data_IF_679641674795
#
_entry.id   IF_679641674795
#
_cell.length_a   1.000
_cell.length_b   1.000
_cell.length_c   1.000
_cell.angle_alpha   90.00
_cell.angle_beta   90.00
_cell.angle_gamma   90.00
#
_symmetry.space_group_name_H-M   'P 1'
#
loop_
_entity.id
_entity.type
_entity.pdbx_description
1 polymer ?
#
# COMPACT_ATOMS: atom_id res chain seq x y z
N UNK A 1 -7.67 5.39 -16.06
CA UNK A 1 -8.45 5.73 -14.68
C UNK A 1 -9.12 7.47 -14.58
N UNK A 2 -10.40 7.00 -13.39
CA UNK A 2 -10.51 8.71 -13.51
C UNK A 2 -9.88 9.39 -11.98
N UNK A 3 -9.06 9.20 -11.44
CA UNK A 3 -8.16 9.31 -10.56
C UNK A 3 -6.39 9.05 -10.64
N UNK A 4 -5.82 9.44 -10.30
CA UNK A 4 -4.51 8.75 -10.59
C UNK A 4 -4.41 7.33 -9.39
N UNK A 5 -3.56 6.78 -9.55
CA UNK A 5 -3.37 5.68 -8.62
C UNK A 5 -2.71 6.26 -7.47
N UNK A 6 -2.63 6.37 -6.30
CA UNK A 6 -2.08 6.44 -5.42
C UNK A 6 -1.43 5.27 -4.39
N UNK A 7 -0.23 5.09 -3.76
CA UNK A 7 0.61 4.49 -3.43
C UNK A 7 0.63 4.41 -1.67
N UNK A 8 0.80 3.15 -0.93
CA UNK A 8 1.30 3.28 0.06
C UNK A 8 3.02 2.33 0.22
N UNK A 9 3.86 2.63 0.80
CA UNK A 9 4.81 1.88 1.14
C UNK A 9 4.46 1.01 2.59
N UNK A 10 4.92 -0.48 1.98
CA UNK A 10 4.73 -1.18 3.44
C UNK A 10 5.97 -1.86 3.56
N UNK A 11 6.54 -1.44 4.85
CA UNK A 11 8.02 -2.14 5.10
C UNK A 11 7.82 -3.32 6.05
N UNK A 12 8.17 -4.45 6.13
CA UNK A 12 8.02 -5.92 6.45
C UNK A 12 9.56 -6.14 7.38
N UNK A 13 9.27 -6.84 8.53
CA UNK A 13 10.35 -7.63 9.09
C UNK A 13 10.36 -8.85 9.82
N UNK A 14 11.04 -10.10 9.66
CA UNK A 14 10.36 -11.41 10.19
C UNK A 14 11.28 -11.84 11.26
N UNK A 15 11.45 -11.84 12.50
CA UNK A 15 11.69 -11.90 13.40
C UNK A 15 11.76 -13.68 14.60
N UNK A 16 13.16 -14.15 14.43
CA UNK A 16 12.77 -15.56 15.17
C UNK A 16 12.90 -14.54 16.86
N UNK A 17 11.58 -15.43 17.76
CA UNK A 17 11.31 -14.75 18.68
C UNK A 17 11.54 -15.47 19.87
N UNK A 18 12.34 -15.37 20.97
CA UNK A 18 12.01 -16.04 22.14
C UNK A 18 10.59 -16.37 22.60
N UNK A 19 9.85 -14.77 22.80
CA UNK A 19 8.73 -15.20 23.47
C UNK A 19 7.51 -15.19 22.59
N UNK A 20 6.83 -16.09 22.05
CA UNK A 20 5.92 -16.42 21.61
C UNK A 20 4.85 -15.77 21.52
N UNK A 21 4.23 -14.63 20.41
CA UNK A 21 3.20 -14.04 20.21
C UNK A 21 1.77 -15.04 19.72
N UNK A 22 0.70 -14.70 20.55
CA UNK A 22 -0.77 -15.38 20.68
C UNK A 22 -1.87 -14.66 19.95
N UNK A 23 -1.27 -13.10 19.44
CA UNK A 23 -2.43 -12.47 19.22
C UNK A 23 -1.68 -12.06 17.93
N UNK A 24 -2.79 -11.07 17.29
CA UNK A 24 -2.60 -10.60 16.24
C UNK A 24 -2.91 -8.94 16.94
N UNK A 25 -1.83 -7.92 16.40
CA UNK A 25 -1.79 -6.59 17.04
C UNK A 25 -1.50 -5.83 15.66
N UNK A 26 -2.76 -4.52 15.42
CA UNK A 26 -2.79 -3.77 14.49
C UNK A 26 -2.67 -2.33 15.34
N UNK A 27 -2.00 -1.27 14.18
CA UNK A 27 -2.46 -0.09 15.33
C UNK A 27 -2.87 0.51 14.28
N UNK A 28 -3.73 1.64 14.31
CA UNK A 28 -4.50 2.48 13.58
C UNK A 28 -3.10 3.86 13.58
N UNK A 29 -2.70 4.79 12.57
CA UNK A 29 -2.26 5.87 12.58
C UNK A 29 -0.88 5.76 13.47
N UNK A 30 -0.60 5.24 14.52
CA UNK A 30 0.14 5.15 15.26
C UNK A 30 1.66 3.93 14.78
N UNK A 31 2.81 4.28 14.48
CA UNK A 31 3.20 5.39 15.03
C UNK A 31 3.93 6.70 13.96
N UNK A 32 3.13 6.62 13.04
CA UNK A 32 2.82 7.67 11.89
C UNK A 32 2.70 9.04 12.57
N UNK A 33 2.91 10.24 11.69
CA UNK A 33 2.58 11.76 12.55
C UNK A 33 1.38 11.63 11.79
N UNK A 34 0.10 12.97 12.27
CA UNK A 34 -0.89 13.04 12.04
C UNK A 34 -1.57 12.97 10.44
N UNK A 35 -0.74 13.65 9.84
CA UNK A 35 -0.77 13.79 8.42
C UNK A 35 -0.67 12.60 7.43
N UNK A 36 -0.29 11.46 8.06
CA UNK A 36 -0.10 10.63 7.40
C UNK A 36 -0.94 9.23 7.26
N UNK A 37 -1.52 8.71 6.76
CA UNK A 37 -1.99 7.47 6.61
C UNK A 37 -1.86 6.25 6.67
N UNK A 38 -2.09 5.22 7.40
CA UNK A 38 -1.86 4.04 7.59
C UNK A 38 -1.53 3.24 9.54
N UNK A 39 -0.45 2.43 9.38
CA UNK A 39 -0.30 1.88 10.94
C UNK A 39 0.47 1.10 10.51
N UNK A 40 1.12 0.25 12.10
CA UNK A 40 1.81 -1.01 12.18
C UNK A 40 0.74 -2.41 12.35
N UNK A 41 1.53 -3.26 12.07
CA UNK A 41 1.25 -4.58 12.31
C UNK A 41 2.19 -5.76 13.01
N UNK A 42 1.69 -6.53 13.99
CA UNK A 42 2.39 -7.83 14.30
C UNK A 42 1.51 -8.99 14.44
N UNK A 43 2.45 -9.95 13.92
CA UNK A 43 1.27 -11.24 13.88
C UNK A 43 2.02 -12.58 13.95
N UNK A 44 1.60 -13.72 14.70
CA UNK A 44 2.73 -14.81 14.83
C UNK A 44 2.77 -15.55 13.49
N UNK A 45 3.88 -16.05 12.62
CA UNK A 45 4.02 -16.97 11.44
C UNK A 45 4.01 -18.25 12.02
N UNK A 46 4.44 -18.42 13.04
CA UNK A 46 4.86 -19.79 13.84
C UNK A 46 5.19 -19.86 14.92
N UNK A 47 5.40 -20.86 16.35
CA UNK A 47 5.47 -20.20 17.02
C UNK A 47 6.79 -19.69 18.20
N UNK A 48 7.67 -19.52 17.05
CA UNK A 48 8.78 -18.69 17.38
C UNK A 48 9.36 -17.87 16.31
N UNK A 49 8.64 -17.40 15.21
CA UNK A 49 8.56 -16.17 14.08
C UNK A 49 7.01 -15.27 14.32
N UNK A 50 7.75 -14.06 14.14
CA UNK A 50 6.96 -12.87 14.17
C UNK A 50 7.05 -12.03 13.60
N UNK A 51 6.14 -11.67 12.21
CA UNK A 51 5.90 -10.87 11.09
C UNK A 51 5.62 -9.66 12.00
N UNK A 52 6.48 -8.44 11.72
CA UNK A 52 5.57 -7.44 12.08
C UNK A 52 6.25 -6.36 11.06
N UNK A 53 5.27 -5.11 10.80
CA UNK A 53 5.25 -3.90 9.76
C UNK A 53 5.11 -2.60 9.84
N UNK A 54 5.06 -1.62 9.04
CA UNK A 54 4.63 -0.86 9.03
C UNK A 54 4.10 -0.43 7.62
N UNK A 55 3.06 0.25 7.92
CA UNK A 55 2.34 0.89 6.17
C UNK A 55 1.60 1.97 6.52
N UNK A 56 2.44 3.03 5.23
CA UNK A 56 2.37 4.27 5.10
C UNK A 56 1.82 4.90 3.32
N UNK A 57 0.42 5.44 3.69
CA UNK A 57 0.19 6.14 2.57
C UNK A 57 1.39 6.98 2.10
N UNK A 58 1.84 7.03 0.56
CA UNK A 58 3.13 7.98 0.10
C UNK A 58 2.45 9.84 -0.18
N UNK A 59 1.58 9.68 0.12
CA UNK A 59 0.90 11.37 0.27
C UNK A 59 0.41 12.09 1.15
N UNK A 60 2.17 11.57 2.17
CA UNK A 60 2.17 12.49 3.25
C UNK A 60 3.24 14.19 2.43
N UNK A 61 3.22 14.22 3.81
CA UNK A 61 3.68 16.36 3.24
C UNK A 61 4.38 16.76 3.57
N UNK A 62 5.06 16.11 4.42
CA UNK A 62 6.65 16.45 4.97
C UNK A 62 7.97 15.33 4.26
N UNK A 63 8.38 15.41 3.45
CA UNK A 63 9.41 14.76 2.09
C UNK A 63 10.39 14.01 2.91
N UNK A 64 11.02 14.68 4.52
CA UNK A 64 11.76 14.34 5.43
C UNK A 64 11.36 13.07 5.90
N UNK A 65 10.27 13.00 6.27
CA UNK A 65 9.75 11.55 6.95
C UNK A 65 10.58 10.31 6.32
N UNK A 66 11.39 9.42 7.26
CA UNK A 66 11.77 8.54 7.09
C UNK A 66 11.11 6.72 7.47
N UNK A 67 10.74 5.95 6.46
CA UNK A 67 9.51 5.38 7.06
C UNK A 67 10.38 4.29 8.07
N UNK A 68 11.52 3.88 7.42
CA UNK A 68 12.37 3.14 8.19
C UNK A 68 12.67 3.25 9.40
N UNK A 69 13.20 4.55 9.85
CA UNK A 69 13.45 5.15 11.04
C UNK A 69 12.20 4.94 12.33
N UNK A 70 11.58 5.71 11.33
CA UNK A 70 9.51 5.56 12.39
C UNK A 70 10.09 3.64 12.68
N UNK A 71 9.84 2.92 11.93
CA UNK A 71 9.74 1.59 11.90
C UNK A 71 10.55 1.15 12.82
N UNK A 72 12.07 1.31 12.69
CA UNK A 72 12.97 0.93 14.02
C UNK A 72 12.58 1.51 15.32
N UNK A 73 12.39 3.07 15.73
CA UNK A 73 11.68 3.75 16.68
C UNK A 73 10.10 2.78 17.34
N UNK A 74 9.62 2.57 16.47
CA UNK A 74 8.52 1.51 16.77
C UNK A 74 9.02 0.69 17.28
N UNK A 75 9.75 -0.55 17.05
CA UNK A 75 10.96 -1.66 17.47
C UNK A 75 10.65 -1.60 19.08
N UNK A 76 11.21 -0.31 19.55
CA UNK A 76 11.61 0.20 20.83
C UNK A 76 10.41 0.16 21.96
N UNK A 77 9.21 0.59 21.14
CA UNK A 77 8.35 0.36 22.13
C UNK A 77 7.99 -0.70 22.81
N UNK A 78 7.45 -0.49 24.41
CA UNK A 78 6.84 -1.67 24.75
C UNK A 78 6.04 -2.96 24.38
N UNK A 79 5.38 -2.79 23.91
CA UNK A 79 4.01 -3.35 23.12
C UNK A 79 5.11 -4.26 22.00
N UNK A 80 5.93 -4.05 21.31
CA UNK A 80 6.60 -4.88 20.16
C UNK A 80 8.03 -5.05 20.95
N UNK A 81 8.85 -4.33 21.72
CA UNK A 81 10.02 -5.03 22.22
C UNK A 81 10.31 -6.36 23.23
N UNK A 82 8.99 -6.24 24.06
CA UNK A 82 8.56 -7.54 24.90
C UNK A 82 8.49 -8.72 24.45
N UNK A 83 8.12 -8.65 22.79
CA UNK A 83 8.70 -9.82 22.08
C UNK A 83 9.74 -10.04 21.32
N UNK A 84 10.26 -8.79 20.53
CA UNK A 84 11.86 -8.90 19.97
C UNK A 84 12.75 -9.00 20.71
N UNK A 85 12.91 -8.54 21.98
CA UNK A 85 13.85 -8.89 22.69
C UNK A 85 14.40 -9.69 22.96
N UNK A 86 16.10 -10.09 22.59
CA UNK A 86 16.87 -10.90 22.28
C UNK A 86 16.51 -12.69 21.41
N UNK A 87 15.46 -12.07 20.55
CA UNK A 87 15.28 -12.24 19.36
C UNK A 87 16.13 -11.84 18.31
N UNK A 88 16.12 -12.52 17.05
CA UNK A 88 17.10 -12.48 15.61
C UNK A 88 15.74 -11.55 14.66
N UNK A 89 16.72 -10.46 13.68
CA UNK A 89 15.95 -10.76 12.50
C UNK A 89 16.37 -11.46 11.77
N UNK A 90 15.47 -12.14 11.09
CA UNK A 90 15.69 -13.44 9.48
C UNK A 90 15.40 -12.86 8.64
N UNK A 91 14.77 -12.11 8.38
CA UNK A 91 14.59 -11.56 6.66
C UNK A 91 13.75 -10.15 6.62
N UNK A 92 13.35 -8.71 5.70
CA UNK A 92 13.19 -7.98 5.77
C UNK A 92 12.53 -7.93 4.48
N UNK A 93 11.94 -6.86 4.38
CA UNK A 93 11.61 -6.21 2.54
C UNK A 93 10.64 -5.42 2.50
N UNK A 94 10.43 -4.58 1.57
CA UNK A 94 9.64 -3.55 1.39
C UNK A 94 8.89 -3.54 0.08
N UNK A 95 7.56 -3.44 -0.17
CA UNK A 95 6.49 -3.15 -1.30
C UNK A 95 5.73 -1.89 -1.10
N UNK A 96 5.73 -1.98 -2.29
CA UNK A 96 4.29 -0.16 -2.77
C UNK A 96 3.33 -1.33 -3.18
N UNK A 97 1.70 -0.60 -2.34
CA UNK A 97 0.73 -0.97 -2.54
C UNK A 97 -0.11 0.17 -3.55
N UNK A 98 -1.25 -0.25 -4.00
CA UNK A 98 -2.14 0.38 -4.40
C UNK A 98 -3.17 0.44 -3.74
N UNK A 99 -3.58 2.20 -3.41
CA UNK A 99 -4.72 2.74 -2.46
C UNK A 99 -5.31 3.59 -3.00
N UNK A 100 -5.54 3.42 -4.38
CA UNK A 100 -6.31 4.37 -5.14
C UNK A 100 -7.31 4.02 -5.13
N UNK A 101 -8.02 2.88 -5.22
CA UNK A 101 -9.45 2.24 -4.71
C UNK A 101 -10.18 2.23 -6.21
N UNK A 102 -11.45 2.74 -6.44
CA UNK A 102 -12.19 2.31 -7.71
C UNK A 102 -12.20 3.12 -8.62
N UNK A 103 -12.50 4.33 -8.29
CA UNK A 103 -12.11 5.14 -9.53
C UNK A 103 -10.50 5.56 -10.19
N UNK A 104 -9.35 4.72 -9.03
CA UNK A 104 -8.08 4.48 -9.73
C UNK A 104 -7.74 3.29 -10.56
N UNK A 105 -8.82 2.21 -10.62
CA UNK A 105 -8.52 1.12 -11.51
C UNK A 105 -8.49 1.41 -12.77
N UNK A 106 -7.43 1.36 -13.59
CA UNK A 106 -7.17 1.18 -14.91
C UNK A 106 -8.42 0.99 -15.87
N UNK A 107 -8.84 2.27 -17.21
CA UNK A 107 -9.64 1.84 -17.74
C UNK A 107 -9.49 1.07 -18.76
N UNK A 108 -8.32 0.38 -18.82
CA UNK A 108 -7.50 -0.06 -19.71
C UNK A 108 -7.01 -1.15 -19.11
N UNK A 109 -7.64 -2.73 -19.03
CA UNK A 109 -6.94 -3.73 -17.78
C UNK A 109 -6.58 -4.99 -18.92
N UNK A 110 -6.69 -4.78 -20.28
CA UNK A 110 -6.13 -5.76 -21.38
C UNK A 110 -6.05 -5.21 -22.53
N UNK A 111 -4.95 -5.77 -23.42
CA UNK A 111 -4.30 -5.39 -24.74
C UNK A 111 -4.31 -6.67 -25.25
N UNK A 112 -3.63 -6.49 -26.54
CA UNK A 112 -3.19 -7.71 -27.49
C UNK A 112 -1.82 -8.17 -26.52
N UNK A 113 -2.44 -9.38 -26.32
CA UNK A 113 -1.72 -10.53 -25.55
C UNK A 113 -1.36 -10.25 -24.10
N UNK A 114 -1.96 -9.44 -23.23
CA UNK A 114 -2.11 -9.00 -22.18
C UNK A 114 -2.93 -8.92 -21.30
N UNK A 115 -2.96 -9.27 -20.12
CA UNK A 115 -4.21 -9.02 -18.95
C UNK A 115 -3.08 -8.51 -18.09
N UNK A 116 -3.82 -7.43 -17.06
CA UNK A 116 -3.49 -7.06 -16.37
C UNK A 116 -4.75 -7.04 -14.83
N UNK A 117 -3.74 -7.90 -13.55
CA UNK A 117 -4.80 -8.69 -12.85
C UNK A 117 -3.98 -8.13 -11.11
N UNK A 118 -4.68 -8.21 -10.07
CA UNK A 118 -4.33 -8.15 -8.55
C UNK A 118 -4.22 -6.83 -8.57
N UNK A 119 -2.82 -6.20 -7.86
CA UNK A 119 -2.50 -5.24 -7.13
C UNK A 119 -2.49 -4.64 -8.57
N UNK A 120 -1.36 -4.94 -9.32
CA UNK A 120 -0.91 -4.47 -10.75
C UNK A 120 -2.08 -3.40 -11.66
N UNK A 121 -3.21 -4.01 -11.03
CA UNK A 121 -4.70 -3.73 -11.43
C UNK A 121 -5.49 -2.69 -10.80
N UNK A 122 -4.60 -2.63 -9.56
CA UNK A 122 -4.96 -1.81 -8.08
C UNK A 122 -6.46 -2.47 -7.77
N UNK A 123 -6.76 -3.91 -7.98
CA UNK A 123 -7.46 -4.50 -6.93
C UNK A 123 -7.39 -4.50 -5.84
N UNK A 124 -7.32 -4.10 -4.57
CA UNK A 124 -7.06 -4.05 -3.38
C UNK A 124 -7.92 -2.94 -2.53
N UNK A 125 -8.79 -3.76 -1.82
CA UNK A 125 -9.55 -3.32 -0.49
C UNK A 125 -9.25 -2.35 -0.06
N UNK A 126 -9.03 -1.21 0.44
CA UNK A 126 -8.02 -0.85 1.13
C UNK A 126 -8.79 -0.61 2.94
N UNK A 127 -9.77 -0.76 2.66
CA UNK A 127 -11.05 -0.83 3.98
C UNK A 127 -10.39 -1.88 4.96
N UNK A 128 -10.76 -3.01 4.23
CA UNK A 128 -10.33 -4.20 5.06
C UNK A 128 -9.07 -4.53 5.03
N UNK A 129 -8.00 -4.06 4.25
CA UNK A 129 -6.39 -4.52 4.26
C UNK A 129 -6.42 -5.48 3.83
N UNK A 130 -6.94 -5.66 2.42
CA UNK A 130 -6.93 -7.12 1.70
C UNK A 130 -7.10 -7.04 -0.17
N UNK A 131 -6.08 -7.57 -0.51
CA UNK A 131 -6.11 -7.49 -1.68
C UNK A 131 -5.35 -8.91 -2.43
N UNK A 132 -5.16 -9.69 -1.18
CA UNK A 132 -4.99 -11.70 -2.03
C UNK A 132 -6.58 -12.22 -2.90
N UNK A 133 -7.22 -11.68 -2.35
CA UNK A 133 -8.99 -13.07 -3.07
C UNK A 133 -8.95 -11.88 -4.21
N UNK A 134 -8.86 -10.81 -4.46
CA UNK A 134 -8.99 -9.89 -5.51
C UNK A 134 -7.98 -10.62 -6.44
N UNK A 135 -7.04 -10.39 -6.64
CA UNK A 135 -5.67 -11.11 -6.99
C UNK A 135 -5.89 -12.18 -7.50
N UNK A 136 -6.37 -13.25 -6.58
CA UNK A 136 -6.79 -14.56 -7.52
C UNK A 136 -7.95 -14.54 -8.02
N UNK A 137 -9.13 -13.68 -7.79
CA UNK A 137 -10.37 -13.66 -8.32
C UNK A 137 -9.80 -13.63 -9.52
N UNK A 138 -8.93 -12.04 -9.79
CA UNK A 138 -9.02 -11.58 -11.49
C UNK A 138 -7.93 -12.33 -12.03
N UNK A 139 -7.32 -13.00 -11.55
CA UNK A 139 -5.92 -14.26 -12.01
C UNK A 139 -7.28 -15.53 -12.75
N UNK A 140 -7.89 -15.85 -11.90
CA UNK A 140 -8.86 -16.86 -12.58
C UNK A 140 -9.94 -16.46 -14.00
N UNK A 141 -10.02 -15.29 -13.72
CA UNK A 141 -10.59 -14.61 -15.15
C UNK A 141 -9.71 -14.64 -15.99
N UNK A 142 -8.80 -14.21 -15.82
CA UNK A 142 -7.75 -13.77 -17.25
C UNK A 142 -7.73 -15.03 -17.34
N UNK A 143 -6.77 -16.03 -16.81
CA UNK A 143 -6.86 -17.46 -16.73
C UNK A 143 -8.00 -18.23 -17.63
N UNK A 144 -9.63 -17.85 -17.55
CA UNK A 144 -10.42 -18.15 -18.42
C UNK A 144 -10.89 -17.80 -19.58
N UNK A 145 -10.50 -16.01 -19.80
CA UNK A 145 -10.23 -15.52 -20.70
C UNK A 145 -9.14 -15.95 -21.79
N UNK A 146 -7.64 -15.70 -21.38
CA UNK A 146 -6.59 -16.72 -22.09
C UNK A 146 -6.89 -17.80 -22.80
N UNK A 147 -7.46 -18.76 -22.11
CA UNK A 147 -7.62 -20.08 -22.53
C UNK A 147 -8.68 -19.92 -23.14
N UNK A 148 -9.73 -19.29 -23.61
CA UNK A 148 -10.69 -19.36 -24.73
C UNK A 148 -9.99 -18.32 -25.81
N UNK A 149 -9.65 -17.09 -25.63
CA UNK A 149 -8.63 -16.89 -26.74
C UNK A 149 -7.93 -17.49 -27.41
N UNK A 150 -6.58 -18.31 -26.95
CA UNK A 150 -5.89 -19.02 -27.12
C UNK A 150 -6.27 -20.51 -28.29
N UNK A 151 -7.54 -20.77 -28.05
CA UNK A 151 -8.53 -22.08 -28.70
C UNK A 151 -8.87 -21.09 -29.39
N UNK A 152 -9.23 -20.24 -29.99
CA UNK A 152 -9.92 -19.23 -30.87
C UNK A 152 -9.07 -18.83 -31.74
N UNK A 153 -7.22 -19.06 -31.39
CA UNK A 153 -6.02 -18.46 -32.04
C UNK A 153 -6.23 -16.44 -32.00
N UNK A 154 -7.24 -16.07 -31.22
CA UNK A 154 -7.07 -14.56 -31.28
C UNK A 154 -6.95 -13.88 -29.81
N UNK A 155 -5.56 -13.65 -29.78
CA UNK A 155 -5.22 -13.04 -28.50
C UNK A 155 -4.79 -11.35 -28.87
N UNK A 156 -5.99 -11.05 -29.65
CA UNK A 156 -5.78 -9.40 -29.54
C UNK A 156 -6.43 -8.81 -28.43
N UNK A 157 -6.86 -7.19 -28.51
CA UNK A 157 -7.23 -6.51 -27.60
C UNK A 157 -8.98 -7.23 -27.80
N UNK A 158 -9.42 -7.54 -28.42
CA UNK A 158 -10.98 -7.68 -28.70
C UNK A 158 -10.78 -9.18 -27.95
N UNK A 159 -9.72 -10.07 -28.87
CA UNK A 159 -10.19 -11.73 -27.98
C UNK A 159 -10.20 -11.46 -26.76
N UNK A 160 -9.62 -10.72 -25.88
CA UNK A 160 -9.49 -10.74 -24.49
C UNK A 160 -10.28 -9.65 -23.92
N UNK A 161 -11.28 -8.97 -24.38
CA UNK A 161 -11.96 -7.91 -23.94
C UNK A 161 -12.60 -8.94 -23.01
N UNK A 162 -13.18 -10.24 -23.14
CA UNK A 162 -14.45 -10.48 -22.14
C UNK A 162 -13.50 -11.06 -20.63
N UNK A 163 -12.55 -10.47 -20.48
CA UNK A 163 -12.01 -10.74 -19.24
C UNK A 163 -12.24 -9.17 -18.49
N UNK A 164 -11.85 -7.98 -19.31
CA UNK A 164 -12.58 -6.47 -18.25
C UNK A 164 -14.49 -6.80 -17.82
N UNK A 165 -15.06 -7.60 -19.61
CA UNK A 165 -16.29 -7.48 -19.10
C UNK A 165 -16.71 -8.63 -17.52
N UNK A 166 -15.84 -9.70 -17.23
CA UNK A 166 -16.04 -10.15 -16.20
C UNK A 166 -15.45 -9.82 -15.28
N UNK A 167 -14.33 -9.03 -14.76
CA UNK A 167 -14.10 -8.17 -13.96
C UNK A 167 -15.24 -7.04 -13.19
N UNK A 168 -15.61 -6.16 -14.44
CA UNK A 168 -17.27 -5.23 -14.23
C UNK A 168 -18.17 -5.91 -13.52
N UNK A 169 -18.80 -7.09 -13.94
CA UNK A 169 -19.86 -7.34 -13.23
C UNK A 169 -19.18 -8.67 -12.01
N UNK A 170 -18.09 -8.61 -11.62
CA UNK A 170 -17.88 -9.16 -10.55
C UNK A 170 -17.50 -8.70 -9.09
N UNK A 171 -17.49 -9.30 -8.03
CA UNK A 171 -17.37 -9.05 -6.44
C UNK A 171 -16.29 -7.87 -6.33
N UNK A 172 -15.24 -8.10 -6.94
CA UNK A 172 -14.05 -7.16 -6.93
C UNK A 172 -14.73 -5.77 -7.04
N UNK A 173 -14.94 -5.47 -8.43
CA UNK A 173 -16.20 -3.67 -9.01
C UNK A 173 -17.13 -3.54 -7.84
N UNK A 174 -17.84 -4.14 -7.42
CA UNK A 174 -18.52 -4.01 -6.74
C UNK A 174 -18.88 -4.00 -5.11
N UNK A 175 -17.43 -4.43 -4.31
CA UNK A 175 -16.48 -4.27 -3.17
C UNK A 175 -16.22 -2.81 -3.09
N UNK A 176 -15.09 -2.36 -3.99
CA UNK A 176 -14.00 -1.58 -4.70
C UNK A 176 -15.34 -0.37 -4.72
N UNK A 177 -16.60 -0.13 -5.21
CA UNK A 177 -17.70 0.92 -5.53
C UNK A 177 -18.21 1.00 -4.46
N UNK A 178 -17.82 0.21 -3.05
CA UNK A 178 -18.83 0.30 -2.24
C UNK A 178 -17.99 0.81 -1.12
N UNK A 179 -16.74 0.64 -1.25
CA UNK A 179 -15.47 1.76 -0.11
C UNK A 179 -14.58 2.61 -1.28
N UNK A 180 -15.21 3.16 -2.02
CA UNK A 180 -14.79 3.70 -2.96
C UNK A 180 -13.87 5.04 -2.75
N UNK A 181 -14.71 5.61 -1.89
CA UNK A 181 -13.61 7.24 -0.63
C UNK A 181 -13.70 6.70 0.44
N UNK A 182 -13.62 5.47 0.68
CA UNK A 182 -12.69 5.54 2.48
C UNK A 182 -11.60 5.59 2.91
N UNK A 183 -10.46 5.38 1.56
CA UNK A 183 -9.53 5.67 2.00
C UNK A 183 -9.18 7.54 2.31
N UNK A 184 -10.20 8.18 0.95
CA UNK A 184 -10.11 9.47 1.04
C UNK A 184 -10.81 10.32 2.42
N UNK A 185 -11.48 9.34 2.79
CA UNK A 185 -12.10 9.91 4.26
C UNK A 185 -11.19 10.31 5.34
N UNK A 186 -10.06 10.06 4.96
CA UNK A 186 -8.79 10.06 6.46
C UNK A 186 -8.18 11.26 5.79
N UNK A 187 -8.11 11.96 4.75
CA UNK A 187 -7.27 13.27 4.00
C UNK A 187 -8.32 14.43 5.35
N UNK A 188 -9.37 14.45 5.81
CA UNK A 188 -9.79 15.16 6.87
C UNK A 188 -9.27 14.84 8.28
N UNK A 189 -8.08 14.13 8.59
CA UNK A 189 -7.53 13.89 9.78
C UNK A 189 -8.33 12.28 10.10
N UNK A 190 -7.47 11.84 11.10
CA UNK A 190 -7.84 10.32 11.94
C UNK A 190 -9.03 10.23 12.44
N UNK A 191 -9.90 11.48 13.59
CA UNK A 191 -10.64 11.15 13.68
C UNK A 191 -12.23 11.71 12.97
N UNK A 192 -12.57 12.63 12.62
CA UNK A 192 -13.01 12.98 11.31
C UNK A 192 -13.10 11.67 10.19
N UNK A 193 -11.66 11.67 9.81
CA UNK A 193 -12.13 10.31 8.77
C UNK A 193 -12.77 9.50 9.21
N UNK A 194 -12.44 8.72 10.26
CA UNK A 194 -12.92 7.48 10.51
C UNK A 194 -14.75 7.72 11.17
N UNK A 195 -15.04 9.04 11.60
CA UNK A 195 -16.48 8.82 11.49
C UNK A 195 -17.03 9.05 10.25
N UNK A 196 -16.54 9.56 8.99
CA UNK A 196 -16.76 9.39 7.82
C UNK A 196 -16.98 7.86 7.35
N UNK A 197 -15.50 7.36 7.88
CA UNK A 197 -15.51 5.78 7.31
C UNK A 197 -16.55 4.81 7.53
N UNK A 198 -16.88 5.18 8.97
CA UNK A 198 -18.63 4.24 9.87
C UNK A 198 -19.49 4.65 9.07
N UNK A 199 -19.55 5.94 8.45
CA UNK A 199 -20.81 5.74 7.83
C UNK A 199 -21.23 5.55 6.86
N UNK A 200 -20.10 5.83 5.97
CA UNK A 200 -19.56 5.12 4.59
C UNK A 200 -19.88 3.72 4.51
N UNK A 201 -19.38 2.57 5.42
CA UNK A 201 -19.59 1.57 5.85
C UNK A 201 -21.69 0.97 5.97
N UNK A 202 -22.06 2.02 7.35
CA UNK A 202 -23.38 1.71 7.35
C UNK A 202 -24.68 2.19 6.05
N UNK A 203 -23.93 2.77 5.09
CA UNK A 203 -24.94 3.45 3.62
C UNK A 203 -24.11 2.23 2.78
N UNK A 204 -22.98 1.72 2.73
CA UNK A 204 -22.31 1.08 1.77
C UNK A 204 -22.31 1.58 0.01
N UNK A 205 -21.37 2.83 0.90
CA UNK A 205 -20.97 4.14 0.41
C UNK A 205 -21.84 5.02 -0.76
N UNK A 206 -23.35 4.96 0.15
CA UNK A 206 -24.02 6.06 -0.69
C UNK A 206 -23.99 7.38 0.12
N UNK A 207 -23.41 7.37 1.49
CA UNK A 207 -22.61 9.04 2.15
C UNK A 207 -21.33 8.96 1.43
N UNK A 208 -20.88 10.23 1.05
CA UNK A 208 -20.06 10.60 -0.01
C UNK A 208 -19.63 9.74 -1.36
N UNK A 209 -20.71 9.40 -1.74
CA UNK A 209 -21.14 8.50 -2.88
C UNK A 209 -20.36 9.57 -4.11
N UNK A 210 -20.01 10.70 -4.07
CA UNK A 210 -19.75 10.89 -5.63
C UNK A 210 -18.30 11.10 -5.19
N UNK A 211 -17.49 11.49 -6.36
CA UNK A 211 -16.52 11.24 -7.00
C UNK A 211 -15.47 12.66 -6.30
N UNK A 212 -14.32 12.20 -4.88
CA UNK A 212 -13.76 12.48 -5.00
C UNK A 212 -12.39 12.88 -5.66
N UNK A 213 -11.62 13.95 -6.21
CA UNK A 213 -10.30 13.96 -6.51
C UNK A 213 -9.40 14.02 -5.85
N UNK A 214 -8.03 13.32 -6.46
CA UNK A 214 -6.92 13.38 -5.77
C UNK A 214 -6.18 13.60 -6.66
N UNK A 215 -5.12 14.01 -6.12
CA UNK A 215 -3.51 14.76 -6.59
C UNK A 215 -2.60 13.02 -6.86
N UNK A 216 -1.96 13.59 -7.96
CA UNK A 216 -0.75 12.04 -7.01
C UNK A 216 0.21 12.14 -6.19
N UNK A 217 0.40 11.27 -5.57
CA UNK A 217 1.31 11.30 -4.16
C UNK A 217 2.31 12.22 -4.46
N UNK A 218 3.26 12.16 -5.27
CA UNK A 218 4.23 13.06 -5.16
C UNK A 218 4.19 14.96 -5.27
N UNK A 219 2.88 14.65 -5.38
CA UNK A 219 2.34 16.38 -6.05
C UNK A 219 1.36 16.59 -4.45
N UNK A 220 1.04 16.10 -3.46
CA UNK A 220 1.26 16.11 -1.92
C UNK A 220 2.30 16.42 -1.25
N UNK A 221 3.52 15.95 -1.61
CA UNK A 221 4.87 16.39 -0.64
C UNK A 221 5.06 18.25 -0.48
N UNK A 222 5.46 18.29 0.55
CA UNK A 222 5.33 19.84 0.40
C UNK A 222 7.26 20.50 -0.29
N UNK A 223 7.52 21.52 -0.73
CA UNK A 223 8.84 21.53 -1.56
C UNK A 223 9.31 22.23 -0.22
N UNK A 224 10.72 21.33 0.16
CA UNK A 224 11.03 22.04 0.80
C UNK A 224 12.37 23.41 0.85
N UNK A 225 12.53 24.65 1.64
CA UNK A 225 13.33 25.76 1.20
C UNK A 225 14.53 25.07 1.60
N UNK A 226 15.61 26.21 0.43
CA UNK A 226 16.97 25.75 0.68
C UNK A 226 16.94 26.00 2.62
N UNK A 227 16.46 26.39 3.09
CA UNK A 227 16.91 27.10 4.71
C UNK A 227 16.51 25.70 5.88
N UNK A 228 15.59 24.90 4.81
CA UNK A 228 14.65 23.88 5.98
C UNK A 228 15.48 22.50 5.21
N UNK A 229 16.50 22.41 4.26
CA UNK A 229 16.69 21.24 3.84
C UNK A 229 18.27 20.89 4.71
N UNK A 230 17.38 19.76 5.34
CA UNK A 230 18.72 18.87 6.02
C UNK A 230 20.23 18.51 5.59
N UNK A 231 20.09 18.36 4.03
CA UNK A 231 20.81 17.60 3.28
C UNK A 231 21.21 19.07 2.73
N UNK A 232 21.70 19.78 2.90
CA UNK A 232 23.06 20.84 2.57
C UNK A 232 24.18 20.21 1.39
N UNK A 233 24.20 20.02 0.47
CA UNK A 233 25.20 19.33 -0.26
C UNK A 233 26.68 20.03 0.46
N UNK A 234 27.16 18.91 0.85
CA UNK A 234 29.06 19.35 1.49
C UNK A 234 30.30 19.38 0.10
N UNK A 235 29.11 19.38 -1.01
CA UNK A 235 30.30 18.96 -2.10
C UNK A 235 31.21 17.78 -2.06
N UNK A 236 31.59 17.11 -0.85
CA UNK A 236 31.60 15.67 -1.13
C UNK A 236 31.26 14.52 -1.58
N UNK A 237 29.70 14.62 -1.04
CA UNK A 237 28.84 13.42 -1.29
C UNK A 237 28.76 13.01 -3.05
N UNK A 238 28.79 12.10 -3.21
CA UNK A 238 27.97 11.52 -4.48
C UNK A 238 26.95 10.32 -3.94
N UNK A 239 25.70 10.55 -4.98
CA UNK A 239 24.84 9.30 -5.13
C UNK A 239 25.04 8.69 -6.21
N UNK A 240 24.70 7.33 -6.19
CA UNK A 240 24.78 6.84 -7.53
C UNK A 240 23.44 6.74 -7.55
N UNK A 241 22.98 6.53 -8.99
CA UNK A 241 22.15 6.51 -9.92
C UNK A 241 21.40 5.27 -9.69
N UNK A 242 21.93 4.14 -9.39
CA UNK A 242 21.61 2.68 -9.75
C UNK A 242 20.99 2.28 -8.39
N UNK A 243 21.46 2.53 -7.42
CA UNK A 243 21.57 1.86 -6.30
C UNK A 243 20.75 2.68 -5.18
N UNK A 244 20.55 3.71 -5.44
CA UNK A 244 19.92 5.20 -4.58
C UNK A 244 20.57 5.19 -3.14
N UNK A 245 21.73 4.48 -2.93
CA UNK A 245 22.87 4.47 -1.74
C UNK A 245 23.04 5.90 -1.39
N UNK A 246 22.33 6.42 -0.43
CA UNK A 246 22.98 7.36 0.52
C UNK A 246 24.50 7.30 0.89
N UNK A 247 25.47 7.88 0.64
CA UNK A 247 26.87 7.38 1.26
C UNK A 247 27.53 8.51 2.17
N UNK A 248 27.13 8.80 3.56
CA UNK A 248 28.05 9.71 4.00
C UNK A 248 29.73 9.42 4.44
N UNK A 249 30.37 10.26 4.86
CA UNK A 249 31.72 9.46 5.38
C UNK A 249 31.34 8.70 6.56
N UNK A 250 30.22 8.81 7.15
CA UNK A 250 29.65 8.54 9.09
C UNK A 250 28.49 8.09 8.96
N UNK A 251 27.86 7.59 7.75
CA UNK A 251 26.44 7.26 7.02
C UNK A 251 27.05 6.08 5.98
N UNK A 252 26.78 4.57 5.67
CA UNK A 252 26.37 4.04 4.94
C UNK A 252 25.15 3.30 4.95
N UNK A 253 24.31 3.38 4.09
CA UNK A 253 22.82 3.24 4.25
C UNK A 253 22.85 2.24 3.00
N UNK A 254 23.10 0.35 3.36
CA UNK A 254 23.24 -0.54 2.52
C UNK A 254 21.56 -0.80 2.06
N UNK A 255 21.21 -0.75 0.98
CA UNK A 255 19.90 -1.30 1.07
C UNK A 255 19.54 -2.89 0.67
#
# INVERSE_FOLDING_TARGET
SENPQIFALGVKELWQVKKPLHRIVHTVGWPLPRDAFGGSFMYPMSDDVVALGLVVGLDYEDARFDVHEVFQRMKLHPLFRKHLEGGEMVEWGAKTIPEGGFYSVPSRRHGDGVCIVGDAAGYVEVSSLKGIHYAMHSGMMAARQIFKALKAGDTSEAGLAGYSTAVDSSVIMKDLKECRNMRLAFKSGFYVGGVKAVLMTLTKGAFLGAKIPIREDAAESRTLGLADDPFVPDGKLTFSKVDGVYKSGNQTRDD
#
